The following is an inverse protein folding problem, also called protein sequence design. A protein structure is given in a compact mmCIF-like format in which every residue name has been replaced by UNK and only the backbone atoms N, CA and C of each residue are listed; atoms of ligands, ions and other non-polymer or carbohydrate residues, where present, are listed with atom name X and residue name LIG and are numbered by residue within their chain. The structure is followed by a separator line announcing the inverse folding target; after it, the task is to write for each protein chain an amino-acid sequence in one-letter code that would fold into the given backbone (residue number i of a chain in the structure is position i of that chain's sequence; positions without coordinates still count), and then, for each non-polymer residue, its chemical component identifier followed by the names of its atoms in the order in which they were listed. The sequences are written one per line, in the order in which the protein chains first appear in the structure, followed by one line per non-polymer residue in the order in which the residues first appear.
data_IF_406030948670
#
_entry.id   IF_406030948670
#
_cell.length_a   1.000
_cell.length_b   1.000
_cell.length_c   1.000
_cell.angle_alpha   90.00
_cell.angle_beta   90.00
_cell.angle_gamma   90.00
#
_symmetry.space_group_name_H-M   'P 1'
#
loop_
_entity.id
_entity.type
_entity.pdbx_description
1 polymer ?
#
# COMPACT_ATOMS: atom_id res chain seq x y z
N UNK A 1 31.85 -36.59 -17.00
CA UNK A 1 31.14 -36.03 -16.40
C UNK A 1 31.84 -34.51 -15.89
N UNK A 2 31.66 -33.45 -16.98
CA UNK A 2 32.33 -32.14 -16.68
C UNK A 2 31.76 -31.06 -15.58
N UNK A 3 32.80 -31.12 -14.65
CA UNK A 3 32.08 -30.52 -13.72
C UNK A 3 32.01 -28.67 -14.07
N UNK A 4 31.00 -28.31 -13.94
CA UNK A 4 30.63 -27.14 -14.47
C UNK A 4 31.16 -26.13 -13.66
N UNK A 5 32.07 -25.22 -13.84
CA UNK A 5 33.20 -24.55 -13.13
C UNK A 5 31.90 -23.59 -12.69
N UNK A 6 31.89 -23.32 -11.05
CA UNK A 6 30.59 -22.52 -10.31
C UNK A 6 31.59 -20.83 -10.16
N UNK A 7 30.90 -20.35 -11.38
CA UNK A 7 31.52 -18.85 -11.35
C UNK A 7 31.18 -17.97 -9.78
N UNK A 8 31.72 -16.82 -10.21
CA UNK A 8 31.08 -15.58 -9.37
C UNK A 8 29.77 -15.02 -9.60
N UNK A 9 29.11 -15.47 -10.47
CA UNK A 9 27.99 -14.84 -11.47
C UNK A 9 27.14 -16.02 -11.22
N UNK A 10 27.13 -17.14 -11.13
CA UNK A 10 26.56 -18.18 -10.58
C UNK A 10 25.96 -18.41 -9.35
N UNK A 11 26.74 -17.72 -7.98
CA UNK A 11 26.65 -16.89 -7.23
C UNK A 11 25.53 -15.46 -6.84
N UNK A 12 25.95 -14.76 -7.88
CA UNK A 12 24.84 -13.95 -7.94
C UNK A 12 23.68 -14.14 -8.36
N UNK A 13 23.61 -14.84 -9.23
CA UNK A 13 22.08 -15.57 -9.94
C UNK A 13 21.17 -16.26 -8.56
N UNK A 14 21.90 -17.09 -8.27
CA UNK A 14 21.24 -17.87 -6.86
C UNK A 14 20.50 -17.01 -6.25
N UNK A 15 21.52 -15.81 -6.19
CA UNK A 15 20.89 -15.11 -4.94
C UNK A 15 19.97 -13.99 -5.19
N UNK A 16 20.17 -13.55 -6.48
CA UNK A 16 18.99 -12.71 -7.22
C UNK A 16 17.66 -13.59 -6.99
N UNK A 17 17.94 -14.87 -7.34
CA UNK A 17 16.47 -16.05 -7.54
C UNK A 17 15.99 -16.40 -6.12
N UNK A 18 16.79 -16.56 -5.13
CA UNK A 18 16.22 -16.32 -3.83
C UNK A 18 15.81 -15.03 -3.55
N UNK A 19 15.93 -13.70 -3.37
CA UNK A 19 15.43 -12.90 -3.68
C UNK A 19 14.51 -12.19 -4.24
N UNK A 20 14.32 -13.02 -5.27
CA UNK A 20 12.75 -12.77 -6.04
C UNK A 20 11.65 -13.90 -5.46
N UNK A 21 12.23 -14.87 -5.53
CA UNK A 21 11.62 -16.08 -4.42
C UNK A 21 10.92 -15.39 -3.20
N UNK A 22 11.79 -15.19 -2.34
CA UNK A 22 11.56 -14.44 -1.35
C UNK A 22 10.05 -13.31 -1.34
N UNK A 23 10.65 -12.37 -2.31
CA UNK A 23 9.72 -11.33 -1.91
C UNK A 23 8.59 -11.40 -3.14
N UNK A 24 8.26 -13.02 -3.83
CA UNK A 24 6.56 -13.25 -4.14
C UNK A 24 6.35 -14.06 -3.39
N UNK A 25 6.96 -14.97 -2.31
CA UNK A 25 6.71 -15.61 -1.29
C UNK A 25 5.71 -14.69 -0.27
N UNK A 26 6.97 -13.44 -0.26
CA UNK A 26 6.18 -12.32 1.14
C UNK A 26 4.85 -11.26 0.69
N UNK A 27 4.88 -11.46 -1.12
CA UNK A 27 3.58 -10.76 -1.47
C UNK A 27 2.31 -11.33 -1.36
N UNK A 28 2.92 -12.68 -1.18
CA UNK A 28 1.38 -14.05 -1.32
C UNK A 28 1.04 -13.87 -0.17
N UNK A 29 1.81 -13.80 0.74
CA UNK A 29 0.86 -14.47 2.12
C UNK A 29 -0.14 -13.40 2.50
N UNK A 30 -1.50 -13.86 2.84
CA UNK A 30 -2.87 -13.72 2.78
C UNK A 30 -3.28 -13.25 2.09
N UNK A 31 -3.10 -14.10 0.69
CA UNK A 31 -3.92 -14.25 -0.12
C UNK A 31 -4.35 -15.49 -0.44
N UNK A 32 -5.60 -15.93 -1.50
CA UNK A 32 -5.13 -17.39 -1.94
C UNK A 32 -4.43 -18.18 -3.02
N UNK A 33 -3.42 -17.14 -3.40
CA UNK A 33 -2.42 -17.34 -4.35
C UNK A 33 -1.99 -17.94 -4.34
N UNK A 34 -1.72 -18.38 -2.85
CA UNK A 34 -0.22 -20.25 -2.83
C UNK A 34 -1.24 -21.17 -3.41
N UNK A 35 -2.68 -21.16 -2.81
CA UNK A 35 -3.38 -22.55 -3.15
C UNK A 35 -3.20 -22.74 -4.63
N UNK A 36 -3.43 -21.67 -5.56
CA UNK A 36 -3.41 -21.52 -7.17
C UNK A 36 -2.64 -22.20 -7.55
N UNK A 37 -1.55 -21.97 -6.85
CA UNK A 37 0.39 -21.84 -7.71
C UNK A 37 0.58 -23.35 -6.79
N UNK A 38 -0.05 -23.70 -5.92
CA UNK A 38 -0.33 -25.44 -5.53
C UNK A 38 -0.52 -26.23 -6.68
N UNK A 39 -1.98 -25.93 -6.97
CA UNK A 39 -2.67 -26.77 -8.12
C UNK A 39 -1.95 -26.46 -9.32
N UNK A 40 -1.84 -25.53 -9.58
CA UNK A 40 -0.76 -25.38 -11.53
C UNK A 40 0.89 -26.22 -10.82
N UNK A 41 1.37 -26.31 -9.94
CA UNK A 41 2.76 -27.00 -9.69
C UNK A 41 2.44 -28.34 -9.58
N UNK A 42 1.27 -28.81 -8.95
CA UNK A 42 0.97 -30.44 -8.77
C UNK A 42 0.61 -31.00 -10.56
N UNK A 43 -0.35 -29.71 -11.38
CA UNK A 43 -0.61 -30.30 -13.03
C UNK A 43 0.67 -30.52 -14.01
N UNK A 44 1.72 -29.44 -13.07
CA UNK A 44 2.78 -29.40 -14.05
C UNK A 44 3.49 -30.92 -13.68
N UNK A 45 3.99 -31.16 -12.40
CA UNK A 45 4.36 -32.35 -11.87
C UNK A 45 3.94 -33.73 -12.73
N UNK A 46 2.28 -33.65 -12.71
CA UNK A 46 1.91 -34.66 -13.65
C UNK A 46 2.34 -34.88 -14.88
N UNK A 47 2.25 -33.63 -15.64
CA UNK A 47 2.29 -33.66 -17.01
C UNK A 47 4.26 -34.23 -17.05
N UNK A 48 4.97 -33.34 -16.26
CA UNK A 48 6.43 -34.21 -16.43
C UNK A 48 6.29 -35.45 -15.95
N UNK A 49 5.57 -36.34 -15.21
CA UNK A 49 5.62 -37.83 -15.03
C UNK A 49 5.09 -38.60 -16.14
N UNK A 50 3.50 -38.53 -16.51
CA UNK A 50 3.26 -38.65 -17.72
C UNK A 50 4.18 -38.83 -19.33
N UNK A 51 4.76 -37.39 -19.12
CA UNK A 51 5.74 -37.57 -20.29
C UNK A 51 6.86 -38.31 -20.19
N UNK A 52 7.83 -38.37 -18.81
CA UNK A 52 8.49 -39.81 -18.76
C UNK A 52 7.97 -40.86 -19.06
N UNK A 53 7.20 -41.09 -18.59
CA UNK A 53 6.26 -42.22 -18.79
C UNK A 53 5.77 -43.26 -20.51
N UNK A 54 6.50 -42.30 -21.35
CA UNK A 54 6.01 -42.06 -22.87
C UNK A 54 4.41 -41.99 -23.38
N UNK A 55 3.73 -41.67 -21.99
CA UNK A 55 1.99 -41.57 -22.89
C UNK A 55 1.98 -40.32 -23.36
N UNK A 56 2.30 -40.86 -24.34
CA UNK A 56 2.10 -39.69 -25.36
C UNK A 56 0.39 -39.05 -25.90
N UNK A 57 -0.95 -39.54 -25.23
CA UNK A 57 -1.34 -39.05 -25.62
C UNK A 57 -2.35 -38.12 -24.54
N UNK A 58 -2.00 -38.72 -23.53
CA UNK A 58 -2.12 -37.97 -22.08
C UNK A 58 -1.04 -36.74 -22.15
N UNK A 59 0.08 -37.21 -22.28
CA UNK A 59 1.27 -35.62 -22.63
C UNK A 59 0.54 -34.53 -23.46
N UNK A 60 0.18 -34.89 -24.19
CA UNK A 60 -0.50 -34.21 -25.43
C UNK A 60 -1.52 -33.34 -25.35
N UNK A 61 -2.76 -34.09 -24.44
CA UNK A 61 -3.68 -33.19 -23.70
C UNK A 61 -3.58 -32.38 -22.78
N UNK A 62 -2.34 -32.73 -21.54
CA UNK A 62 -2.09 -31.77 -20.96
C UNK A 62 -0.81 -31.01 -20.92
N UNK A 63 -0.16 -31.08 -22.21
CA UNK A 63 0.59 -29.92 -22.53
C UNK A 63 -0.06 -28.81 -23.10
N UNK A 64 -1.22 -29.18 -23.92
CA UNK A 64 -2.31 -28.26 -24.59
C UNK A 64 -3.30 -27.29 -23.67
N UNK A 65 -3.68 -28.05 -22.03
CA UNK A 65 -4.21 -27.74 -21.23
C UNK A 65 -3.34 -26.98 -20.58
N UNK A 66 -1.93 -27.24 -19.80
CA UNK A 66 -0.89 -26.04 -19.32
C UNK A 66 -0.87 -24.53 -20.77
N UNK A 67 -0.85 -24.77 -21.89
CA UNK A 67 -0.40 -23.78 -22.48
C UNK A 67 -1.89 -22.99 -22.64
N UNK A 68 -3.11 -23.62 -22.63
CA UNK A 68 -4.49 -22.38 -22.47
C UNK A 68 -4.45 -22.36 -21.03
N UNK A 69 -3.55 -22.93 -20.13
CA UNK A 69 -4.04 -22.33 -18.91
C UNK A 69 -2.41 -21.25 -18.31
N UNK A 70 -2.19 -21.23 -18.88
CA UNK A 70 -1.18 -20.32 -18.73
C UNK A 70 -1.74 -18.80 -19.52
N UNK A 71 -2.43 -18.88 -20.44
CA UNK A 71 -3.00 -17.24 -20.46
C UNK A 71 -4.72 -17.25 -19.44
N UNK A 72 -4.97 -18.70 -18.84
CA UNK A 72 -5.79 -18.12 -17.97
C UNK A 72 -5.52 -17.61 -16.67
N UNK A 73 -4.27 -18.31 -16.19
CA UNK A 73 -4.16 -17.79 -15.28
C UNK A 73 -3.29 -16.19 -15.68
N UNK A 74 -2.46 -15.68 -16.62
CA UNK A 74 -2.42 -14.07 -16.36
C UNK A 74 -3.98 -13.12 -15.99
N UNK A 75 -5.27 -14.03 -16.74
CA UNK A 75 -6.16 -13.09 -16.45
C UNK A 75 -6.43 -13.31 -15.06
N UNK A 76 -6.61 -14.65 -14.34
CA UNK A 76 -6.61 -14.71 -12.92
C UNK A 76 -6.14 -14.24 -11.88
N UNK A 77 -4.85 -13.77 -12.52
CA UNK A 77 -3.87 -13.06 -11.82
C UNK A 77 -3.99 -11.41 -12.46
N UNK A 78 -4.69 -10.71 -12.91
CA UNK A 78 -4.62 -9.36 -13.34
C UNK A 78 -4.99 -8.80 -12.23
N UNK A 79 -5.62 -8.88 -11.33
CA UNK A 79 -5.88 -8.04 -10.09
C UNK A 79 -4.18 -7.75 -9.19
N UNK A 80 -3.55 -8.96 -8.73
CA UNK A 80 -2.49 -8.86 -8.51
C UNK A 80 -1.52 -8.37 -8.88
N UNK A 81 -1.53 -8.62 -10.29
CA UNK A 81 -0.58 -8.16 -11.23
C UNK A 81 -0.52 -6.08 -11.20
N UNK A 82 -1.86 -6.01 -11.17
CA UNK A 82 -2.44 -4.51 -11.47
C UNK A 82 -1.72 -3.88 -9.90
N UNK A 83 -2.12 -4.64 -8.74
CA UNK A 83 -1.45 -3.90 -7.84
C UNK A 83 -0.02 -4.08 -7.10
N UNK A 84 0.67 -5.27 -8.12
CA UNK A 84 2.34 -4.79 -7.61
C UNK A 84 2.59 -3.77 -8.69
N UNK A 85 2.16 -3.79 -9.61
CA UNK A 85 2.64 -2.86 -10.69
C UNK A 85 2.43 -1.08 -9.93
N UNK A 86 1.41 -1.11 -9.52
CA UNK A 86 0.91 0.22 -8.49
C UNK A 86 1.88 0.16 -7.47
N UNK A 87 2.07 -0.55 -6.48
CA UNK A 87 3.27 -0.72 -5.32
C UNK A 87 4.44 -0.21 -5.78
N UNK A 88 5.23 -0.60 -6.76
CA UNK A 88 5.99 -0.62 -7.80
C UNK A 88 6.33 1.46 -7.86
N UNK A 89 4.94 1.54 -8.65
CA UNK A 89 4.72 3.22 -9.05
C UNK A 89 4.87 4.08 -8.00
N UNK A 90 4.16 3.45 -6.79
CA UNK A 90 4.14 4.29 -5.78
C UNK A 90 5.40 4.19 -4.80
N UNK A 91 6.36 3.40 -5.33
CA UNK A 91 7.73 3.59 -4.21
C UNK A 91 8.76 4.18 -4.95
N UNK A 92 8.36 4.66 -6.05
CA UNK A 92 9.26 4.92 -6.76
C UNK A 92 9.65 5.99 -7.15
N UNK A 93 10.23 6.79 -6.05
CA UNK A 93 10.54 8.42 -5.49
C UNK A 93 12.09 8.84 -5.85
N UNK A 94 12.62 7.56 -6.21
CA UNK A 94 14.15 7.90 -6.57
C UNK A 94 15.05 8.08 -7.76
N UNK A 95 13.47 8.12 -8.79
CA UNK A 95 13.80 8.44 -9.80
C UNK A 95 13.17 10.26 -10.05
N UNK A 96 12.63 10.15 -8.91
CA UNK A 96 12.34 12.30 -9.31
C UNK A 96 14.21 13.08 -9.14
N UNK A 97 14.76 12.52 -8.66
CA UNK A 97 16.43 13.15 -8.66
C UNK A 97 16.71 14.36 -10.07
N UNK A 98 16.14 13.67 -11.22
CA UNK A 98 16.55 15.04 -11.99
C UNK A 98 15.68 16.38 -12.27
N UNK A 99 14.14 15.67 -11.63
CA UNK A 99 13.16 17.26 -11.83
C UNK A 99 13.16 18.05 -10.15
N UNK A 100 13.86 17.58 -9.53
CA UNK A 100 14.12 18.13 -8.65
C UNK A 100 15.58 19.04 -8.33
N UNK A 101 16.33 19.35 -9.35
CA UNK A 101 17.58 19.65 -9.62
C UNK A 101 16.85 21.11 -10.01
N UNK A 102 15.53 21.39 -10.64
CA UNK A 102 14.96 22.44 -11.29
C UNK A 102 13.80 22.89 -10.50
N UNK A 103 13.37 22.65 -9.59
CA UNK A 103 12.61 22.41 -8.05
C UNK A 103 13.40 23.65 -7.17
N UNK A 104 13.89 24.90 -7.49
CA UNK A 104 14.85 25.54 -5.84
C UNK A 104 13.26 26.11 -5.62
N UNK A 105 13.39 25.14 -4.01
CA UNK A 105 12.44 25.35 -3.12
C UNK A 105 12.78 24.56 -2.27
N UNK A 106 13.48 24.65 -1.23
CA UNK A 106 13.81 24.18 0.04
C UNK A 106 13.05 24.52 1.19
N UNK A 107 11.52 24.39 0.83
CA UNK A 107 10.17 24.26 2.03
C UNK A 107 9.89 22.97 2.35
N UNK A 108 10.80 22.71 3.47
CA UNK A 108 10.09 21.28 4.42
C UNK A 108 9.07 21.84 5.63
N UNK A 109 8.22 21.88 4.53
CA UNK A 109 6.77 22.43 5.09
C UNK A 109 6.46 21.01 6.13
N UNK A 110 7.07 20.95 7.44
CA UNK A 110 6.83 20.07 8.62
C UNK A 110 5.16 20.31 8.73
N UNK A 111 4.27 18.94 8.66
CA UNK A 111 2.89 19.18 8.56
C UNK A 111 2.79 19.51 9.81
N UNK A 112 1.65 20.07 10.29
CA UNK A 112 1.20 20.80 11.43
C UNK A 112 0.06 19.94 12.31
N UNK A 113 0.41 18.55 13.24
CA UNK A 113 -0.45 17.70 13.42
C UNK A 113 -1.41 18.62 14.43
N UNK A 114 -1.40 19.46 14.92
CA UNK A 114 -2.26 20.05 15.53
C UNK A 114 -3.75 20.42 15.29
N UNK A 115 -4.43 20.27 14.25
CA UNK A 115 -5.49 20.83 13.69
C UNK A 115 -6.05 19.44 13.37
N UNK A 116 -5.28 18.33 12.54
CA UNK A 116 -5.43 17.01 12.72
C UNK A 116 -6.02 16.49 13.78
N UNK A 117 -5.44 16.32 14.70
CA UNK A 117 -5.49 15.81 16.05
C UNK A 117 -6.76 16.82 17.00
N UNK A 118 -6.75 17.50 17.19
CA UNK A 118 -8.04 18.68 17.35
C UNK A 118 -9.57 17.82 16.46
N UNK A 119 -9.42 18.03 15.40
CA UNK A 119 -10.34 17.64 14.40
C UNK A 119 -10.82 16.19 14.91
N UNK A 120 -9.83 15.65 15.10
CA UNK A 120 -10.06 13.65 14.96
C UNK A 120 -10.62 13.88 16.73
N UNK A 121 -10.21 14.25 17.38
CA UNK A 121 -10.66 14.23 18.67
C UNK A 121 -12.54 14.78 18.83
N UNK A 122 -12.49 15.96 18.63
CA UNK A 122 -13.58 16.64 18.32
C UNK A 122 -15.11 15.23 17.36
N UNK A 123 -14.65 15.35 16.02
CA UNK A 123 -15.13 14.15 15.52
C UNK A 123 -15.17 12.52 16.05
N UNK A 124 -14.25 12.52 17.21
CA UNK A 124 -14.45 10.92 18.39
C UNK A 124 -15.88 10.83 18.93
N UNK A 125 -15.71 12.49 19.48
CA UNK A 125 -16.96 12.41 20.67
C UNK A 125 -18.23 12.77 20.05
N UNK A 126 -18.25 13.17 18.51
CA UNK A 126 -19.65 13.60 18.24
C UNK A 126 -19.83 12.02 17.55
N UNK A 127 -19.16 10.91 17.11
CA UNK A 127 -19.47 9.61 16.43
C UNK A 127 -19.12 10.16 14.70
N UNK A 128 -18.32 11.04 14.34
CA UNK A 128 -18.74 11.24 12.88
C UNK A 128 -17.21 10.42 12.72
N UNK A 129 -17.60 9.83 11.50
CA UNK A 129 -16.27 8.79 10.50
C UNK A 129 -15.70 9.56 9.61
N UNK A 130 -14.71 9.43 9.99
CA UNK A 130 -13.02 9.98 9.66
C UNK A 130 -11.85 9.81 8.83
N UNK A 131 -11.55 9.74 7.46
CA UNK A 131 -10.59 8.65 6.71
C UNK A 131 -9.26 9.43 6.64
N UNK A 132 -8.11 9.83 6.86
CA UNK A 132 -7.57 11.09 6.90
C UNK A 132 -6.32 10.30 6.23
N UNK A 133 -5.80 10.52 5.05
CA UNK A 133 -4.31 9.77 4.49
C UNK A 133 -3.16 11.02 5.28
N UNK A 134 -2.41 10.84 5.39
CA UNK A 134 -1.23 11.97 5.64
C UNK A 134 0.29 11.37 4.68
N UNK A 135 0.31 12.14 3.40
CA UNK A 135 1.33 11.67 2.39
C UNK A 135 2.90 11.89 3.38
N UNK A 136 3.91 10.88 3.25
CA UNK A 136 4.92 10.61 3.37
C UNK A 136 5.92 11.21 2.21
N UNK A 137 6.65 9.94 1.73
CA UNK A 137 7.52 9.88 0.49
C UNK A 137 6.75 9.35 -0.86
N UNK A 138 6.04 8.55 -1.02
CA UNK A 138 5.52 7.94 -1.16
C UNK A 138 4.42 8.98 -2.41
N UNK A 139 4.77 8.84 -3.57
CA UNK A 139 3.86 9.48 -4.57
C UNK A 139 2.24 9.40 -4.98
N UNK A 140 1.53 10.30 -4.22
CA UNK A 140 0.04 9.86 -3.88
C UNK A 140 -1.29 10.53 -4.84
N UNK A 141 -0.16 10.74 -6.24
CA UNK A 141 -1.32 11.84 -6.98
C UNK A 141 -2.14 10.66 -7.33
N UNK A 142 -2.05 9.65 -7.72
CA UNK A 142 -2.83 8.44 -8.72
C UNK A 142 -4.20 8.70 -7.54
N UNK A 143 -4.15 8.86 -6.45
CA UNK A 143 -5.07 8.97 -5.14
C UNK A 143 -5.76 10.22 -5.37
N UNK A 144 -5.13 11.31 -5.19
CA UNK A 144 -5.17 12.65 -5.21
C UNK A 144 -6.57 12.93 -6.84
N UNK A 145 -6.24 12.30 -8.09
CA UNK A 145 -6.74 12.29 -9.01
C UNK A 145 -7.97 11.84 -9.29
N UNK A 146 -8.26 10.49 -8.14
CA UNK A 146 -9.20 9.99 -7.69
C UNK A 146 -10.34 10.74 -7.24
N UNK A 147 -9.60 11.44 -6.28
CA UNK A 147 -10.84 12.49 -5.40
C UNK A 147 -11.59 13.71 -6.08
N UNK A 148 -11.63 14.53 -5.30
CA UNK A 148 -12.07 16.32 -5.61
C UNK A 148 -10.53 17.24 -4.89
N UNK A 149 -10.51 17.78 -6.22
CA UNK A 149 -9.10 18.47 -5.88
C UNK A 149 -9.50 19.91 -4.78
N UNK A 150 -8.79 20.21 -3.86
CA UNK A 150 -9.35 21.27 -2.70
C UNK A 150 -7.96 22.38 -2.10
N UNK A 151 -7.18 21.44 -2.50
CA UNK A 151 -5.34 22.91 -2.31
C UNK A 151 -6.10 24.06 -1.18
N UNK A 152 -5.87 23.27 -0.16
CA UNK A 152 -6.43 24.05 0.96
C UNK A 152 -5.77 23.64 2.41
N UNK A 153 -5.59 24.70 3.14
CA UNK A 153 -4.46 24.82 4.26
C UNK A 153 -5.06 23.76 5.11
N UNK A 154 -4.58 22.60 5.65
CA UNK A 154 -5.16 21.75 6.91
C UNK A 154 -5.67 23.02 8.20
N UNK A 155 -6.84 22.69 8.41
CA UNK A 155 -7.38 23.29 9.44
C UNK A 155 -8.62 22.65 10.26
N UNK A 156 -8.66 22.68 11.28
CA UNK A 156 -9.62 21.19 12.19
C UNK A 156 -11.22 21.92 11.59
N UNK A 157 -11.23 23.26 11.32
CA UNK A 157 -13.20 23.62 10.80
C UNK A 157 -13.22 22.93 9.48
N UNK A 158 -11.75 22.70 8.74
CA UNK A 158 -12.08 22.04 6.93
C UNK A 158 -12.18 20.63 7.44
N UNK A 159 -11.48 20.20 8.37
CA UNK A 159 -11.50 18.92 8.21
C UNK A 159 -12.75 18.42 8.79
N UNK A 160 -13.13 19.17 9.95
CA UNK A 160 -14.68 18.36 10.42
C UNK A 160 -15.80 18.95 9.19
N UNK A 161 -15.61 19.66 8.40
CA UNK A 161 -16.50 20.24 7.24
C UNK A 161 -16.25 19.19 6.00
N UNK A 162 -15.57 18.52 5.66
CA UNK A 162 -15.12 17.32 4.76
C UNK A 162 -15.85 16.34 5.42
N UNK A 163 -15.93 16.08 6.59
CA UNK A 163 -16.01 14.77 7.14
C UNK A 163 -17.84 15.10 7.79
N UNK A 164 -18.32 16.02 7.58
CA UNK A 164 -19.52 16.26 8.08
C UNK A 164 -20.28 15.68 7.69
N UNK A 165 -21.54 14.93 8.25
CA UNK A 165 -22.73 13.25 7.46
C UNK A 165 -23.09 14.45 6.80
N UNK A 166 -23.69 13.45 6.03
CA UNK A 166 -24.22 14.36 4.17
C UNK A 166 -23.20 15.47 3.66
N UNK A 167 -22.53 15.70 3.91
CA UNK A 167 -21.35 16.69 3.28
C UNK A 167 -21.13 16.12 2.05
N UNK A 168 -20.92 16.76 0.94
CA UNK A 168 -20.48 16.00 -0.81
C UNK A 168 -19.11 15.73 -0.28
N UNK A 169 -18.65 15.63 0.15
CA UNK A 169 -16.84 15.48 0.60
C UNK A 169 -16.68 14.28 1.61
N UNK A 170 -17.82 13.91 2.49
CA UNK A 170 -17.56 12.77 3.60
C UNK A 170 -17.07 11.89 3.05
N UNK A 171 -17.86 10.91 1.85
CA UNK A 171 -17.59 9.58 1.60
C UNK A 171 -16.28 9.59 1.15
N UNK A 172 -15.59 9.39 1.48
CA UNK A 172 -14.01 8.71 0.88
C UNK A 172 -12.80 9.41 2.20
N UNK A 173 -11.53 9.62 1.49
CA UNK A 173 -10.26 9.94 2.19
C UNK A 173 -10.21 11.47 2.19
N UNK A 174 -9.75 12.21 3.19
CA UNK A 174 -8.80 13.46 3.21
C UNK A 174 -7.53 12.94 2.38
N UNK A 175 -6.94 13.51 1.99
CA UNK A 175 -5.46 13.64 1.65
C UNK A 175 -4.77 14.78 1.74
N UNK A 176 -3.67 14.75 3.10
CA UNK A 176 -3.01 16.02 3.50
C UNK A 176 -1.47 15.50 2.74
N UNK A 177 -0.69 16.39 2.30
CA UNK A 177 0.62 16.86 2.05
C UNK A 177 1.21 18.30 2.38
N UNK A 178 2.38 17.76 3.27
CA UNK A 178 2.67 18.63 3.90
C UNK A 178 1.36 19.55 4.76
N UNK A 179 1.46 20.71 4.83
CA UNK A 179 0.31 21.70 5.40
C UNK A 179 -0.74 22.07 4.78
N UNK A 180 -1.11 21.09 3.64
CA UNK A 180 -2.75 21.47 2.72
C UNK A 180 -3.48 20.07 2.53
N UNK A 181 -4.40 20.10 2.95
CA UNK A 181 -5.58 19.24 2.01
C UNK A 181 -5.41 19.18 0.37
N UNK A 182 -4.77 18.34 -0.32
CA UNK A 182 -4.69 18.32 -1.77
C UNK A 182 -5.81 18.27 -2.46
N UNK A 183 -6.57 17.09 -1.25
CA UNK A 183 -7.96 16.07 -2.34
C UNK A 183 -8.65 15.85 -1.06
N UNK A 184 -10.03 15.48 -1.63
CA UNK A 184 -10.84 14.67 -0.61
C UNK A 184 -12.14 13.81 -1.33
N UNK A 185 -12.56 13.06 -0.81
CA UNK A 185 -13.45 11.74 -1.02
C UNK A 185 -12.55 11.03 -2.24
N UNK A 186 -11.24 11.13 -1.74
CA UNK A 186 -10.51 10.10 -2.21
C UNK A 186 -10.96 8.67 -2.21
N UNK A 187 -11.16 7.72 -3.09
CA UNK A 187 -11.27 6.28 -2.82
C UNK A 187 -9.70 5.03 -2.87
N UNK A 188 -9.69 4.78 -1.66
CA UNK A 188 -9.10 3.90 -1.19
C UNK A 188 -9.00 2.70 -1.61
N UNK A 189 -7.79 2.14 -1.67
CA UNK A 189 -7.73 0.36 -2.17
C UNK A 189 -7.94 -0.10 -0.92
N UNK A 190 -8.84 -1.21 -0.79
CA UNK A 190 -9.34 -1.97 0.46
C UNK A 190 -8.20 -3.25 0.55
N UNK A 191 -7.75 -3.73 1.89
CA UNK A 191 -7.19 -4.79 1.97
C UNK A 191 -7.71 -5.71 1.43
N UNK A 192 -7.08 -7.11 0.94
CA UNK A 192 -7.56 -8.55 0.95
C UNK A 192 -7.56 -9.11 1.92
N UNK A 193 -6.61 -8.66 2.97
CA UNK A 193 -5.94 -9.40 4.35
C UNK A 193 -7.39 -9.78 4.73
N UNK A 194 -7.45 -10.83 5.77
CA UNK A 194 -8.52 -11.00 6.80
C UNK A 194 -8.21 -10.27 7.82
N UNK A 195 -9.35 -9.48 8.06
CA UNK A 195 -9.48 -8.59 9.37
C UNK A 195 -10.50 -8.72 9.66
N UNK A 196 -11.04 -8.18 10.96
CA UNK A 196 -11.78 -8.79 11.70
C UNK A 196 -13.01 -8.02 11.68
N UNK A 197 -14.18 -8.70 11.71
CA UNK A 197 -15.83 -8.40 11.19
C UNK A 197 -16.06 -7.07 11.73
N UNK A 198 -15.59 -7.01 12.77
CA UNK A 198 -15.74 -5.59 13.32
C UNK A 198 -15.00 -4.16 12.78
N UNK A 199 -14.13 -4.72 12.07
CA UNK A 199 -13.42 -3.75 11.08
C UNK A 199 -14.57 -2.67 9.94
N UNK A 200 -15.10 -1.93 9.84
CA UNK A 200 -15.61 -1.15 8.75
C UNK A 200 -15.36 -0.86 7.78
N UNK A 201 -15.81 -0.58 6.80
CA UNK A 201 -15.18 -0.02 5.71
C UNK A 201 -13.70 0.85 5.23
N UNK A 202 -13.90 1.97 6.41
CA UNK A 202 -12.61 2.73 6.39
C UNK A 202 -11.79 2.53 6.84
N UNK A 203 -11.79 1.22 7.83
CA UNK A 203 -10.77 0.90 8.71
C UNK A 203 -9.82 -0.20 7.33
N UNK A 204 -10.82 -0.99 6.93
CA UNK A 204 -10.63 -1.88 5.54
C UNK A 204 -9.50 -0.89 4.29
N UNK A 205 -10.28 -0.15 4.52
CA UNK A 205 -9.42 1.42 3.23
C UNK A 205 -8.27 1.41 3.74
N UNK A 206 -7.86 1.90 4.89
CA UNK A 206 -6.80 2.51 5.93
C UNK A 206 -5.63 1.47 5.95
N UNK A 207 -5.86 -0.02 6.21
CA UNK A 207 -4.91 -1.02 6.03
C UNK A 207 -4.83 -1.10 4.71
N UNK A 208 -5.68 -1.47 3.54
CA UNK A 208 -5.38 -1.45 2.64
C UNK A 208 -4.43 -0.30 1.95
N UNK A 209 -4.43 0.87 1.91
CA UNK A 209 -3.76 1.81 2.00
C UNK A 209 -2.51 1.83 2.18
N UNK A 210 -2.08 1.60 3.42
CA UNK A 210 -0.97 1.28 4.30
C UNK A 210 0.09 0.21 3.95
N UNK A 211 -0.79 -0.86 3.18
CA UNK A 211 0.31 -1.65 2.48
C UNK A 211 0.81 -1.32 1.26
N UNK A 212 0.15 -0.52 0.58
CA UNK A 212 1.14 0.03 -0.69
C UNK A 212 1.70 1.00 -0.47
N UNK A 213 1.25 1.49 0.51
CA UNK A 213 1.85 3.33 0.58
C UNK A 213 2.99 3.02 1.71
N UNK A 214 3.98 4.44 2.29
CA UNK A 214 4.31 4.91 3.40
C UNK A 214 3.42 5.95 4.28
N UNK A 215 2.02 6.01 3.69
CA UNK A 215 1.51 7.32 4.51
C UNK A 215 1.14 6.91 5.39
N UNK A 216 0.36 7.88 6.54
CA UNK A 216 0.00 7.97 7.77
C UNK A 216 -1.86 7.50 7.28
N UNK A 217 -2.62 6.94 8.11
CA UNK A 217 -3.44 6.98 7.90
C UNK A 217 -4.36 6.78 9.12
N UNK A 218 -4.94 8.47 9.51
CA UNK A 218 -6.38 7.90 10.66
C UNK A 218 -7.33 8.10 10.49
N UNK A 219 -7.82 7.26 11.10
CA UNK A 219 -9.06 6.60 10.99
C UNK A 219 -10.16 7.00 12.48
N UNK A 220 -11.50 7.63 12.37
CA UNK A 220 -12.41 7.95 13.26
C UNK A 220 -13.83 6.86 12.61
N UNK A 221 -13.72 6.16 13.88
CA UNK A 221 -15.01 5.13 13.73
C UNK A 221 -16.66 6.20 13.89
N UNK A 222 -17.55 6.12 12.65
CA UNK A 222 -19.02 6.20 13.32
C UNK A 222 -20.23 5.95 14.37
N UNK A 223 -19.63 4.36 14.40
CA UNK A 223 -19.79 3.76 15.00
C UNK A 223 -19.67 3.98 16.88
N UNK A 224 -18.50 3.58 17.33
CA UNK A 224 -18.01 3.75 18.55
C UNK A 224 -16.90 5.22 19.13
N UNK A 225 -16.94 5.93 17.55
CA UNK A 225 -16.01 6.88 18.04
C UNK A 225 -14.44 6.46 18.02
N UNK A 226 -13.97 5.49 17.94
CA UNK A 226 -12.46 5.29 18.72
C UNK A 226 -11.48 5.45 17.08
N UNK A 227 -10.55 5.93 18.05
CA UNK A 227 -9.61 6.58 16.61
C UNK A 227 -8.72 5.74 16.61
N UNK A 228 -8.46 5.18 15.33
CA UNK A 228 -6.89 4.61 14.67
C UNK A 228 -6.10 5.06 13.88
N UNK A 229 -5.07 4.13 14.04
CA UNK A 229 -3.70 4.37 13.21
C UNK A 229 -3.67 3.20 12.16
N UNK A 230 -3.38 3.71 10.74
CA UNK A 230 -2.92 2.48 10.14
C UNK A 230 -1.25 2.92 9.23
N UNK A 231 -0.73 2.22 9.51
CA UNK A 231 0.78 1.86 8.89
C UNK A 231 1.35 0.93 8.40
N UNK A 232 2.33 0.63 7.43
CA UNK A 232 2.73 -0.80 7.11
C UNK A 232 2.30 -1.99 6.89
N UNK A 233 0.57 -1.96 6.86
CA UNK A 233 -0.31 -2.93 6.93
C UNK A 233 -0.77 -3.53 7.72
N UNK A 234 -0.79 -2.18 9.13
CA UNK A 234 -0.78 -2.61 10.68
C UNK A 234 -1.96 -1.37 10.88
N UNK A 235 -2.75 -1.92 12.04
CA UNK A 235 -3.60 -1.18 12.31
C UNK A 235 -3.84 -1.18 13.88
N UNK A 236 -3.66 0.23 14.62
CA UNK A 236 -3.45 0.29 15.88
C UNK A 236 -4.89 0.68 16.40
N UNK A 237 -6.13 0.53 17.04
CA UNK A 237 -7.33 1.21 17.61
C UNK A 237 -7.29 2.08 18.57
N UNK A 238 -7.89 2.37 19.34
CA UNK A 238 -8.67 3.10 20.08
C UNK A 238 -7.03 4.13 20.69
N UNK A 239 -6.74 4.55 20.30
CA UNK A 239 -5.67 5.59 20.39
C UNK A 239 -6.52 6.89 20.77
N UNK A 240 -5.91 7.06 22.16
CA UNK A 240 -6.30 8.33 23.07
C UNK A 240 -5.41 9.52 22.06
N UNK A 241 -5.79 10.58 21.92
CA UNK A 241 -5.78 11.98 21.42
C UNK A 241 -4.06 12.24 21.46
N UNK A 242 -3.41 12.25 22.83
CA UNK A 242 -2.15 12.48 23.46
C UNK A 242 -1.14 11.74 22.13
N UNK A 243 -1.69 10.31 22.43
CA UNK A 243 -0.81 9.35 21.83
C UNK A 243 -1.28 9.38 20.21
N UNK A 244 -2.27 10.13 20.09
CA UNK A 244 -2.15 10.21 18.46
C UNK A 244 -1.42 11.43 17.91
N UNK A 245 -1.00 12.52 18.83
CA UNK A 245 -0.19 13.77 18.09
C UNK A 245 1.32 13.19 18.34
N UNK A 246 1.35 12.22 19.61
CA UNK A 246 3.03 12.43 19.95
C UNK A 246 3.15 10.58 18.94
N UNK A 247 2.33 10.37 18.35
CA UNK A 247 2.73 9.23 17.06
C UNK A 247 2.76 9.95 15.76
N UNK A 248 2.01 11.00 15.92
CA UNK A 248 2.21 11.43 14.55
C UNK A 248 3.55 12.88 14.36
N UNK A 249 3.79 13.46 15.43
CA UNK A 249 4.74 14.15 15.71
C UNK A 249 5.68 13.27 15.44
N UNK A 250 5.88 12.29 16.37
CA UNK A 250 7.03 11.31 16.09
C UNK A 250 7.66 10.49 14.36
N UNK A 251 6.51 10.51 13.78
CA UNK A 251 6.71 9.95 12.44
C UNK A 251 7.30 10.94 11.35
N UNK A 252 6.60 11.81 11.39
CA UNK A 252 6.63 13.04 10.43
C UNK A 252 7.94 13.72 10.75
N UNK A 253 8.61 13.77 12.33
CA UNK A 253 10.09 13.87 12.87
C UNK A 253 10.98 13.13 12.16
N UNK A 254 10.66 12.01 12.22
CA UNK A 254 11.37 10.55 11.66
C UNK A 254 12.04 10.89 10.43
N UNK A 255 11.09 11.14 9.45
CA UNK A 255 11.33 11.08 7.64
C UNK A 255 11.81 12.63 7.66
N UNK A 256 12.01 13.37 8.11
CA UNK A 256 12.53 14.35 8.15
C UNK A 256 14.09 14.76 8.25
N UNK A 257 14.44 13.66 9.20
CA UNK A 257 15.71 13.53 10.01
C UNK A 257 16.53 12.51 9.05
N UNK A 258 15.80 12.25 8.58
CA UNK A 258 16.37 11.02 6.99
C UNK A 258 16.43 11.42 5.94
N UNK A 259 15.76 12.82 5.48
CA UNK A 259 15.90 13.54 4.26
C UNK A 259 17.32 14.17 4.52
N UNK A 260 17.63 14.95 5.48
CA UNK A 260 18.88 15.72 6.06
C UNK A 260 19.86 15.02 6.43
N UNK A 261 19.70 13.72 6.34
CA UNK A 261 21.16 12.56 6.40
C UNK A 261 21.45 12.30 5.48
N UNK A 262 20.42 12.41 4.27
CA UNK A 262 20.87 11.52 2.88
C UNK A 262 21.79 13.03 2.03
N UNK A 263 21.78 14.22 2.46
CA UNK A 263 22.49 14.97 1.55
C UNK A 263 23.93 15.18 2.44
N UNK A 264 24.56 14.76 3.21
CA UNK A 264 25.40 14.69 3.75
C UNK A 264 26.63 13.37 3.73
N UNK A 265 26.60 12.76 2.54
CA UNK A 265 27.65 11.77 2.57
C UNK A 265 27.77 12.13 0.41
N UNK A 266 28.43 12.99 0.24
CA UNK A 266 29.57 13.36 -1.19
C UNK A 266 30.58 14.11 -0.56
#
# INVERSE_FOLDING_TARGET
MGFVPFTFVDFIDIILVAVIMYWIYRMTKGTNAPYILSGIIAIYLLWVVVRTLNMELLSTILGQLISVGAIALIIVFQPELRRFLQVIGMRQKHFNFITRIFSTGDDTVQTNVVPIVTACREMSETKTGALIVIGQQSDLRLIAEGGIALDAKVSTPLLKNIFFKNAPLHDGAALIEGDRIVAAKCILPVTQSAVPKSYGTRHRAAIGMSEISDAIIVVVSEETGGISIAQNGEIRRNIDPVHLQQTLQRYLTINSRKQSKGEVVE
#
